data_IF_382790740561
#
_entry.id   IF_382790740561
#
_cell.length_a   1.000
_cell.length_b   1.000
_cell.length_c   1.000
_cell.angle_alpha   90.00
_cell.angle_beta   90.00
_cell.angle_gamma   90.00
#
_symmetry.space_group_name_H-M   'P 1'
#
loop_
_entity.id
_entity.type
_entity.pdbx_description
1 polymer ?
#
# COMPACT_ATOMS: atom_id res chain seq x y z
N UNK A 1 -8.70 -12.00 -30.89
CA UNK A 1 -7.40 -12.81 -31.19
C UNK A 1 -7.82 -13.50 -29.45
N UNK A 2 -7.41 -15.33 -29.48
CA UNK A 2 -7.31 -15.66 -27.98
C UNK A 2 -5.65 -15.66 -27.52
N UNK A 3 -5.99 -15.10 -26.49
CA UNK A 3 -4.50 -14.70 -25.77
C UNK A 3 -4.06 -15.70 -24.99
N UNK A 4 -4.71 -16.89 -24.94
CA UNK A 4 -4.33 -18.24 -23.93
C UNK A 4 -3.57 -18.50 -24.79
N UNK A 5 -3.26 -19.21 -25.86
CA UNK A 5 -2.64 -19.88 -26.87
C UNK A 5 -0.81 -19.73 -27.00
N UNK A 6 -0.86 -18.30 -26.05
CA UNK A 6 0.48 -17.48 -25.81
C UNK A 6 0.92 -18.18 -24.30
N UNK A 7 0.61 -18.54 -23.30
CA UNK A 7 0.71 -19.40 -22.36
C UNK A 7 1.45 -20.25 -21.99
N UNK A 8 2.44 -20.56 -21.18
CA UNK A 8 3.15 -21.53 -21.07
C UNK A 8 2.74 -22.94 -20.83
N UNK A 9 2.92 -23.97 -21.43
CA UNK A 9 1.78 -25.54 -21.45
C UNK A 9 1.94 -25.52 -20.00
N UNK A 10 2.96 -25.51 -19.20
CA UNK A 10 3.11 -25.25 -17.62
C UNK A 10 2.57 -24.22 -16.56
N UNK A 11 1.74 -23.24 -16.99
CA UNK A 11 1.37 -22.14 -16.67
C UNK A 11 -0.05 -22.55 -15.52
N UNK A 12 0.15 -22.21 -14.55
CA UNK A 12 -1.17 -22.36 -13.65
C UNK A 12 -2.46 -22.02 -13.89
N UNK A 13 -3.55 -22.74 -13.30
CA UNK A 13 -5.03 -22.57 -13.73
C UNK A 13 -4.79 -20.67 -13.54
N UNK A 14 -5.61 -19.96 -13.79
CA UNK A 14 -6.13 -19.06 -13.69
C UNK A 14 -6.49 -18.92 -12.21
N UNK A 15 -6.28 -17.95 -11.40
CA UNK A 15 -6.74 -17.76 -10.12
C UNK A 15 -8.10 -17.11 -10.11
N UNK A 16 -9.20 -17.92 -9.20
CA UNK A 16 -10.45 -17.23 -8.80
C UNK A 16 -10.67 -15.69 -9.04
N UNK A 17 -11.99 -15.21 -9.56
CA UNK A 17 -12.35 -13.76 -8.98
C UNK A 17 -12.63 -13.85 -7.75
N UNK A 18 -12.09 -12.52 -6.90
CA UNK A 18 -12.33 -12.57 -5.85
C UNK A 18 -14.40 -12.31 -5.48
N UNK A 19 -14.62 -13.26 -4.40
CA UNK A 19 -15.61 -13.31 -3.75
C UNK A 19 -16.23 -12.29 -3.00
N UNK A 20 -15.43 -11.74 -2.31
CA UNK A 20 -15.85 -10.52 -1.40
C UNK A 20 -15.00 -11.22 0.00
N UNK A 21 -15.49 -11.00 1.00
CA UNK A 21 -15.44 -11.54 2.26
C UNK A 21 -16.85 -12.18 2.94
N UNK A 22 -16.50 -13.12 3.63
CA UNK A 22 -17.59 -13.88 4.08
C UNK A 22 -17.93 -13.11 5.56
N UNK A 23 -19.63 -12.98 5.90
CA UNK A 23 -20.29 -12.68 6.64
C UNK A 23 -19.33 -12.49 7.91
N UNK A 24 -18.98 -13.65 8.42
CA UNK A 24 -18.15 -13.64 9.83
C UNK A 24 -16.67 -14.30 9.23
N UNK A 25 -15.53 -13.18 9.08
CA UNK A 25 -14.40 -13.00 8.75
C UNK A 25 -12.96 -13.43 9.99
N UNK A 26 -12.35 -14.47 9.92
CA UNK A 26 -11.59 -14.82 11.31
C UNK A 26 -10.63 -14.99 10.39
N UNK A 27 -10.20 -14.43 8.91
CA UNK A 27 -9.03 -14.90 8.43
C UNK A 27 -8.25 -13.14 8.21
N UNK A 28 -6.84 -13.28 8.05
CA UNK A 28 -6.26 -12.22 7.11
C UNK A 28 -5.98 -11.40 8.28
N UNK A 29 -6.09 -11.28 9.24
CA UNK A 29 -5.35 -10.29 10.55
C UNK A 29 -5.66 -9.02 10.19
N UNK A 30 -6.74 -8.71 10.10
CA UNK A 30 -7.07 -7.57 9.63
C UNK A 30 -7.55 -6.24 11.04
N UNK A 31 -7.02 -5.29 11.16
CA UNK A 31 -7.29 -4.73 11.96
C UNK A 31 -8.65 -4.07 12.69
N UNK A 32 -9.34 -3.64 13.69
CA UNK A 32 -10.28 -3.34 13.76
C UNK A 32 -10.48 -1.85 13.70
N UNK A 33 -11.94 -1.54 12.57
CA UNK A 33 -11.79 -0.42 12.26
C UNK A 33 -11.81 0.66 12.41
N UNK A 34 -12.31 0.70 13.98
CA UNK A 34 -12.39 1.61 15.34
C UNK A 34 -11.40 1.91 15.54
N UNK A 35 -10.20 1.07 15.15
CA UNK A 35 -8.54 1.68 15.98
C UNK A 35 -7.77 2.79 15.22
N UNK A 36 -8.63 2.60 13.84
CA UNK A 36 -7.43 3.38 12.78
C UNK A 36 -8.15 5.24 12.56
N UNK A 37 -6.94 5.18 13.48
CA UNK A 37 -6.79 7.24 13.60
C UNK A 37 -7.75 7.76 12.65
N UNK A 38 -8.70 7.77 12.04
CA UNK A 38 -9.12 8.00 10.32
C UNK A 38 -8.86 9.90 10.19
N UNK A 39 -9.83 10.67 11.02
CA UNK A 39 -9.10 11.98 11.32
C UNK A 39 -8.05 12.49 11.57
N UNK A 40 -6.86 11.96 12.18
CA UNK A 40 -5.34 12.12 12.50
C UNK A 40 -4.51 11.73 11.04
N UNK A 41 -4.88 10.52 10.64
CA UNK A 41 -4.54 10.16 9.02
C UNK A 41 -4.72 11.19 7.74
N UNK A 42 -6.09 11.51 7.94
CA UNK A 42 -6.35 12.66 6.90
C UNK A 42 -5.76 13.70 7.17
N UNK A 43 -5.48 14.72 8.53
CA UNK A 43 -4.89 15.55 8.91
C UNK A 43 -3.34 15.98 8.38
N UNK A 44 -2.61 14.29 8.83
CA UNK A 44 -1.22 14.27 8.66
C UNK A 44 -1.15 14.20 7.35
N UNK A 45 -2.13 13.22 6.52
CA UNK A 45 -1.72 13.17 4.89
C UNK A 45 -1.89 14.83 4.25
N UNK A 46 -3.10 15.61 4.85
CA UNK A 46 -2.99 17.11 3.98
C UNK A 46 -1.65 17.68 4.30
N UNK A 47 -0.95 17.87 5.53
CA UNK A 47 -0.50 18.58 5.74
C UNK A 47 0.92 18.16 4.97
N UNK A 48 1.61 16.56 5.24
CA UNK A 48 2.60 16.53 4.48
C UNK A 48 2.81 16.67 2.56
N UNK A 49 1.10 16.38 2.14
CA UNK A 49 1.02 16.88 1.06
C UNK A 49 1.33 18.25 0.31
N UNK A 50 0.82 19.36 1.66
CA UNK A 50 0.91 20.26 1.28
C UNK A 50 2.35 21.13 1.49
N UNK A 51 3.30 20.24 2.45
CA UNK A 51 4.59 20.67 2.90
C UNK A 51 5.96 19.96 1.62
N UNK A 52 5.62 19.04 1.04
CA UNK A 52 6.30 17.83 0.59
C UNK A 52 5.97 17.56 -0.98
N UNK A 53 5.26 17.98 -1.79
CA UNK A 53 4.10 16.77 -2.12
C UNK A 53 4.39 17.38 -3.61
N UNK A 54 5.26 18.50 -3.85
CA UNK A 54 5.91 18.74 -5.26
C UNK A 54 6.97 17.39 -5.50
N UNK A 55 7.36 17.04 -4.65
CA UNK A 55 8.77 15.69 -4.94
C UNK A 55 7.84 14.28 -5.59
N UNK A 56 6.16 14.56 -5.03
CA UNK A 56 5.30 13.16 -5.91
C UNK A 56 5.98 13.22 -7.29
N UNK A 57 6.22 14.29 -7.99
CA UNK A 57 6.61 14.19 -9.71
C UNK A 57 7.86 13.60 -9.67
N UNK A 58 8.60 13.08 -8.90
CA UNK A 58 9.93 11.97 -8.72
C UNK A 58 10.08 11.16 -8.00
N UNK A 59 10.58 9.86 -9.19
CA UNK A 59 11.23 8.97 -8.17
C UNK A 59 11.63 8.94 -6.82
N UNK A 60 10.86 7.85 -5.85
CA UNK A 60 11.29 8.24 -4.29
C UNK A 60 11.38 9.31 -3.78
N UNK A 61 10.28 10.06 -4.39
CA UNK A 61 9.68 11.60 -3.65
C UNK A 61 11.36 12.47 -3.32
N UNK A 62 12.17 12.63 -4.40
CA UNK A 62 13.39 13.28 -4.54
C UNK A 62 14.61 12.57 -2.95
N UNK A 63 14.23 11.58 -2.54
CA UNK A 63 14.78 11.14 -1.24
C UNK A 63 15.55 9.72 -1.49
N UNK A 64 15.70 9.17 -2.97
CA UNK A 64 16.49 8.57 -3.41
C UNK A 64 15.96 6.90 -2.88
N UNK A 65 17.18 6.13 -3.48
CA UNK A 65 16.11 4.56 -3.06
C UNK A 65 15.85 3.93 -1.53
N UNK A 66 16.22 5.03 -1.07
CA UNK A 66 15.88 4.14 0.65
C UNK A 66 14.85 4.97 1.20
N UNK A 67 14.39 5.56 0.22
CA UNK A 67 12.53 6.35 0.84
C UNK A 67 12.66 7.75 1.22
N UNK A 68 11.64 8.20 2.17
CA UNK A 68 11.61 9.34 2.86
C UNK A 68 12.61 9.25 3.94
N UNK A 69 13.58 10.22 4.31
CA UNK A 69 14.42 10.51 5.40
C UNK A 69 13.93 10.74 6.82
N UNK A 70 12.93 11.26 6.91
CA UNK A 70 12.59 12.10 8.05
C UNK A 70 11.88 10.46 8.51
N UNK A 71 11.17 9.86 7.62
CA UNK A 71 10.41 8.50 8.20
C UNK A 71 11.35 7.64 9.03
N UNK A 72 12.66 7.26 8.07
CA UNK A 72 13.71 6.87 8.53
C UNK A 72 14.20 7.34 9.92
N UNK A 73 14.44 8.59 10.03
CA UNK A 73 15.24 8.62 11.32
C UNK A 73 14.09 8.95 12.49
N UNK A 74 13.23 9.10 12.15
CA UNK A 74 11.82 8.90 13.68
C UNK A 74 11.91 7.22 13.40
N UNK A 75 12.12 6.21 12.97
CA UNK A 75 12.40 5.03 13.29
C UNK A 75 13.22 4.60 13.65
N UNK A 76 14.78 5.22 13.16
CA UNK A 76 15.85 5.12 14.09
C UNK A 76 15.92 5.28 15.34
N UNK A 77 14.92 6.50 15.70
CA UNK A 77 15.09 6.65 16.69
C UNK A 77 14.17 6.15 17.75
N UNK A 78 13.34 5.00 17.10
CA UNK A 78 11.98 4.46 18.01
C UNK A 78 12.64 2.82 18.21
N UNK A 79 13.86 2.65 17.92
CA UNK A 79 14.66 1.23 17.83
C UNK A 79 15.54 1.23 18.86
#
# INVERSE_FOLDING_TARGET
MDIEQFFAASAPEPAPAWAGFPRYNFTGGHNAPEAIPLEALASAASSAILAEGRDLATYNMASGPLGHRGLREFIAGKL
#
